data_IF_159736325470
#
_entry.id   IF_159736325470
#
_cell.length_a   1.000
_cell.length_b   1.000
_cell.length_c   1.000
_cell.angle_alpha   90.00
_cell.angle_beta   90.00
_cell.angle_gamma   90.00
#
_symmetry.space_group_name_H-M   'P 1'
#
loop_
_entity.id
_entity.type
_entity.pdbx_description
1 polymer ?
#
# COMPACT_ATOMS: atom_id res chain seq x y z
N UNK A 1 9.64 17.80 -30.09
CA UNK A 1 9.46 16.84 -31.20
C UNK A 1 8.63 17.53 -32.40
N UNK A 2 7.76 18.07 -32.60
CA UNK A 2 7.10 18.92 -33.64
C UNK A 2 7.91 19.84 -34.48
N UNK A 3 8.77 20.60 -33.50
CA UNK A 3 9.29 21.49 -33.90
C UNK A 3 10.41 21.00 -34.99
N UNK A 4 11.46 20.20 -34.43
CA UNK A 4 12.70 19.61 -34.32
C UNK A 4 12.05 18.99 -36.00
N UNK A 5 11.27 18.30 -35.70
CA UNK A 5 10.52 17.60 -36.89
C UNK A 5 10.25 18.32 -38.30
N UNK A 6 10.00 19.39 -38.14
CA UNK A 6 9.28 20.41 -39.18
C UNK A 6 10.60 20.77 -39.65
N UNK A 7 11.61 21.60 -38.28
CA UNK A 7 13.10 21.82 -39.49
C UNK A 7 13.77 21.15 -40.27
N UNK A 8 13.65 19.59 -39.67
CA UNK A 8 14.46 18.86 -40.47
C UNK A 8 13.50 18.15 -41.91
N UNK A 9 12.58 18.41 -41.94
CA UNK A 9 11.70 17.78 -43.01
C UNK A 9 11.59 19.32 -44.05
N UNK A 10 11.28 20.48 -43.54
CA UNK A 10 11.90 21.75 -44.36
C UNK A 10 12.91 21.44 -44.87
N UNK A 11 14.03 21.01 -44.58
CA UNK A 11 15.34 20.74 -45.31
C UNK A 11 15.22 19.70 -46.54
N UNK A 12 14.41 19.10 -45.79
CA UNK A 12 13.73 18.01 -47.21
C UNK A 12 12.75 18.42 -48.10
N UNK A 13 12.78 19.67 -47.98
CA UNK A 13 11.65 20.04 -49.57
C UNK A 13 10.38 19.70 -48.45
N UNK A 14 9.98 19.54 -47.77
CA UNK A 14 8.71 18.98 -46.67
C UNK A 14 8.05 19.65 -46.00
N UNK A 15 7.23 21.09 -46.27
CA UNK A 15 6.92 21.89 -45.16
C UNK A 15 5.15 21.61 -44.96
N UNK A 16 4.87 20.29 -44.80
CA UNK A 16 3.15 20.28 -44.42
C UNK A 16 2.91 19.64 -42.89
N UNK A 17 2.45 20.83 -42.21
CA UNK A 17 2.14 20.14 -41.67
C UNK A 17 0.95 18.80 -41.10
N UNK A 18 0.52 18.44 -41.96
CA UNK A 18 -0.17 17.36 -41.87
C UNK A 18 0.95 15.80 -41.97
N UNK A 19 2.08 16.05 -42.27
CA UNK A 19 3.28 15.70 -42.53
C UNK A 19 3.98 15.23 -41.39
N UNK A 20 4.03 16.28 -41.27
CA UNK A 20 4.99 16.44 -39.58
C UNK A 20 3.86 16.19 -38.36
N UNK A 21 2.33 16.18 -38.56
CA UNK A 21 1.65 15.56 -37.54
C UNK A 21 1.47 14.13 -37.67
N UNK A 22 1.45 13.60 -38.70
CA UNK A 22 1.67 11.72 -39.16
C UNK A 22 2.97 11.33 -38.54
N UNK A 23 4.20 11.94 -39.15
CA UNK A 23 5.66 11.49 -38.68
C UNK A 23 5.93 11.60 -36.82
N UNK A 24 4.90 12.53 -36.02
CA UNK A 24 5.02 12.83 -34.81
C UNK A 24 4.35 11.84 -33.80
N UNK A 25 3.50 11.45 -34.99
CA UNK A 25 1.64 10.65 -33.74
C UNK A 25 2.26 9.10 -34.40
N UNK A 26 3.05 8.87 -35.36
CA UNK A 26 3.86 7.68 -35.63
C UNK A 26 5.23 7.32 -34.80
N UNK A 27 5.76 8.60 -34.09
CA UNK A 27 6.89 8.04 -33.46
C UNK A 27 6.39 8.12 -32.08
N UNK A 28 5.02 8.54 -31.80
CA UNK A 28 4.65 8.46 -30.33
C UNK A 28 4.05 7.08 -30.34
N UNK A 29 3.96 6.47 -31.08
CA UNK A 29 3.29 4.86 -31.34
C UNK A 29 4.68 4.16 -30.41
N UNK A 30 4.08 3.64 -29.25
CA UNK A 30 5.62 2.64 -28.73
C UNK A 30 4.97 0.92 -29.34
N UNK A 31 3.91 0.67 -30.05
CA UNK A 31 3.24 -0.37 -30.81
C UNK A 31 4.61 -1.03 -32.31
N UNK A 32 5.26 0.34 -32.69
CA UNK A 32 5.60 -0.29 -33.66
C UNK A 32 7.35 0.11 -33.66
N UNK A 33 7.90 -0.86 -34.76
CA UNK A 33 9.50 -0.93 -33.76
C UNK A 33 10.49 0.33 -34.90
N UNK A 34 11.27 0.84 -34.49
CA UNK A 34 11.73 2.31 -35.59
C UNK A 34 12.11 2.33 -36.99
N UNK A 35 12.32 0.33 -37.39
CA UNK A 35 12.73 0.45 -38.45
C UNK A 35 11.09 0.14 -39.54
N UNK A 36 9.48 -0.06 -38.42
CA UNK A 36 8.35 -0.38 -39.68
C UNK A 36 8.03 1.25 -39.51
N UNK A 37 8.25 1.75 -38.69
CA UNK A 37 7.76 3.47 -38.88
C UNK A 37 8.78 4.25 -39.94
N UNK A 38 10.01 3.61 -39.77
CA UNK A 38 11.23 4.26 -40.98
C UNK A 38 10.60 3.96 -42.59
N UNK A 39 10.18 2.75 -42.56
CA UNK A 39 9.32 2.58 -43.74
C UNK A 39 8.12 2.97 -44.26
N UNK A 40 6.84 3.20 -43.05
CA UNK A 40 6.21 3.87 -43.19
C UNK A 40 5.95 5.21 -43.72
N UNK A 41 7.17 5.91 -42.78
CA UNK A 41 7.02 7.13 -42.87
C UNK A 41 7.65 7.52 -44.71
N UNK A 42 8.65 6.54 -44.96
CA UNK A 42 9.40 6.83 -46.31
C UNK A 42 8.52 5.98 -47.55
N UNK A 43 7.43 5.51 -47.45
CA UNK A 43 6.44 4.86 -48.10
C UNK A 43 5.59 6.13 -48.04
N UNK A 44 5.38 7.29 -47.31
CA UNK A 44 4.51 7.90 -46.94
C UNK A 44 5.22 9.33 -48.08
N UNK A 45 6.46 9.68 -48.01
CA UNK A 45 7.67 10.59 -48.16
C UNK A 45 7.62 10.19 -49.88
N UNK A 46 8.13 10.95 -50.46
CA UNK A 46 8.12 10.98 -52.00
C UNK A 46 10.04 9.86 -52.08
N UNK A 47 9.54 8.95 -53.04
CA UNK A 47 10.53 7.72 -53.30
C UNK A 47 11.65 8.33 -54.02
N UNK A 48 11.52 9.40 -53.97
CA UNK A 48 13.22 10.36 -54.44
C UNK A 48 13.91 10.71 -53.34
N UNK A 49 13.04 10.48 -52.05
CA UNK A 49 13.90 11.28 -51.11
C UNK A 49 14.92 9.75 -50.27
N UNK A 50 16.10 10.31 -50.24
CA UNK A 50 16.74 9.27 -49.79
C UNK A 50 16.58 8.70 -48.10
N UNK A 51 16.49 7.37 -48.30
CA UNK A 51 16.17 5.99 -47.08
C UNK A 51 17.42 6.18 -46.28
N UNK A 52 18.34 6.31 -46.60
CA UNK A 52 19.68 7.02 -45.39
C UNK A 52 19.06 7.92 -44.78
N UNK A 53 18.92 9.16 -45.12
CA UNK A 53 18.76 10.46 -44.20
C UNK A 53 17.37 10.07 -43.23
N UNK A 54 15.93 9.45 -43.74
CA UNK A 54 15.10 9.66 -43.19
C UNK A 54 15.46 8.60 -42.18
N UNK A 55 16.05 7.71 -42.43
CA UNK A 55 16.62 6.55 -41.04
C UNK A 55 17.11 7.08 -40.03
N UNK A 56 17.73 7.74 -40.50
CA UNK A 56 19.02 8.79 -39.13
C UNK A 56 18.07 9.88 -38.44
N UNK A 57 17.54 10.99 -39.52
CA UNK A 57 16.95 11.34 -38.75
C UNK A 57 15.74 10.78 -37.80
N UNK A 58 14.75 10.12 -37.87
CA UNK A 58 14.22 9.40 -37.06
C UNK A 58 14.81 8.25 -36.30
N UNK A 59 16.25 7.84 -36.58
CA UNK A 59 16.36 7.65 -34.93
C UNK A 59 17.09 8.58 -33.93
N UNK A 60 17.59 9.63 -34.60
CA UNK A 60 17.66 10.71 -33.70
C UNK A 60 16.75 11.30 -33.13
N UNK A 61 15.42 11.50 -33.50
CA UNK A 61 14.29 11.65 -33.09
C UNK A 61 13.65 10.75 -31.66
N UNK A 62 14.06 9.51 -32.41
CA UNK A 62 13.72 8.87 -31.62
C UNK A 62 14.68 8.91 -29.75
N UNK A 63 15.59 8.95 -29.93
CA UNK A 63 16.93 8.94 -29.06
C UNK A 63 16.36 10.33 -28.63
N UNK A 64 16.08 11.31 -29.13
CA UNK A 64 15.39 12.45 -28.56
C UNK A 64 14.03 12.78 -27.42
N UNK A 65 13.40 11.85 -28.36
CA UNK A 65 11.95 11.75 -26.86
C UNK A 65 12.30 10.75 -26.14
N UNK A 66 13.17 9.60 -25.93
CA UNK A 66 13.55 8.74 -25.18
C UNK A 66 14.55 9.58 -23.87
N UNK A 67 15.58 10.64 -24.42
CA UNK A 67 15.80 11.47 -22.94
C UNK A 67 14.89 12.28 -22.75
N UNK A 68 13.73 12.72 -23.34
CA UNK A 68 12.85 13.58 -22.74
C UNK A 68 11.78 12.41 -21.77
N UNK A 69 11.48 11.78 -21.83
CA UNK A 69 10.68 10.90 -21.66
C UNK A 69 11.69 10.21 -20.01
N UNK A 70 12.77 10.04 -20.32
CA UNK A 70 13.38 9.71 -19.22
C UNK A 70 13.66 11.01 -17.86
N UNK A 71 14.21 12.18 -18.52
CA UNK A 71 13.88 13.44 -17.86
C UNK A 71 12.60 13.60 -17.07
N UNK A 72 11.56 13.46 -17.50
CA UNK A 72 10.03 13.64 -16.96
C UNK A 72 9.96 12.14 -15.68
N UNK A 73 10.37 11.22 -16.23
CA UNK A 73 10.20 10.16 -15.49
C UNK A 73 11.23 10.43 -14.19
N UNK A 74 12.45 11.07 -13.92
CA UNK A 74 13.30 11.39 -12.96
C UNK A 74 12.74 12.70 -12.17
N UNK A 75 12.41 13.69 -12.81
CA UNK A 75 11.22 14.51 -12.25
C UNK A 75 10.85 14.43 -11.48
N UNK A 76 9.26 13.66 -11.95
CA UNK A 76 8.48 12.79 -10.82
C UNK A 76 8.73 11.94 -10.37
N UNK A 77 9.74 10.79 -10.10
CA UNK A 77 10.62 10.23 -9.29
C UNK A 77 11.61 11.13 -8.23
N UNK A 78 11.55 12.02 -8.52
CA UNK A 78 12.20 13.41 -7.65
C UNK A 78 11.00 13.95 -6.39
N UNK A 79 10.11 14.44 -7.39
CA UNK A 79 9.08 14.97 -6.62
C UNK A 79 8.33 14.29 -5.70
N UNK A 80 8.06 12.79 -6.18
CA UNK A 80 7.37 11.83 -4.95
C UNK A 80 8.25 11.36 -3.85
N UNK A 81 9.73 11.40 -4.49
CA UNK A 81 10.78 11.12 -3.48
C UNK A 81 10.88 12.42 -1.98
N UNK A 82 10.53 13.66 -2.25
CA UNK A 82 10.45 14.60 -1.73
C UNK A 82 9.03 15.07 -0.98
N UNK A 83 8.28 14.33 -1.65
CA UNK A 83 6.87 14.53 -1.06
C UNK A 83 6.77 13.20 0.32
N UNK A 84 7.55 12.47 -0.18
CA UNK A 84 7.21 10.64 0.86
C UNK A 84 8.41 11.11 1.90
N UNK A 85 9.11 11.87 1.72
CA UNK A 85 10.16 12.46 2.86
C UNK A 85 9.15 13.59 3.43
N UNK A 86 8.71 14.66 3.03
CA UNK A 86 7.92 15.55 3.96
C UNK A 86 6.67 14.54 4.67
N UNK A 87 6.09 13.60 3.68
CA UNK A 87 5.23 13.07 4.87
C UNK A 87 5.13 12.25 5.67
N UNK A 88 6.73 11.63 6.08
CA UNK A 88 7.44 11.26 7.11
C UNK A 88 7.80 12.03 7.93
N UNK A 89 8.22 12.79 7.55
CA UNK A 89 8.86 14.09 8.58
C UNK A 89 7.11 15.16 9.03
N UNK A 90 6.23 15.25 8.81
CA UNK A 90 4.97 15.28 9.27
C UNK A 90 4.85 13.95 10.46
N UNK A 91 4.39 12.79 10.21
CA UNK A 91 3.99 11.91 11.06
C UNK A 91 5.13 12.15 11.92
N UNK A 92 6.39 12.11 11.75
CA UNK A 92 7.06 12.12 13.05
C UNK A 92 7.32 13.26 14.14
N UNK A 93 7.34 14.52 13.15
CA UNK A 93 6.98 15.60 14.02
C UNK A 93 4.92 15.27 15.08
N UNK A 94 3.97 14.76 14.61
CA UNK A 94 3.07 14.45 15.33
C UNK A 94 2.96 13.42 15.98
N UNK A 95 3.70 12.21 15.74
CA UNK A 95 4.42 11.31 17.25
C UNK A 95 4.82 11.85 18.27
N UNK A 96 5.73 12.55 17.75
CA UNK A 96 7.05 13.98 19.01
C UNK A 96 5.58 14.82 20.01
N UNK A 97 4.95 15.44 19.04
CA UNK A 97 3.85 15.88 20.08
C UNK A 97 2.83 15.33 20.96
N UNK A 98 2.75 14.19 20.39
CA UNK A 98 1.65 13.39 21.03
C UNK A 98 2.40 12.52 22.10
N UNK A 99 3.84 12.06 21.80
CA UNK A 99 4.92 11.84 23.13
C UNK A 99 4.82 12.85 24.32
N UNK A 100 4.97 14.10 23.69
CA UNK A 100 5.55 15.09 24.72
C UNK A 100 4.30 15.57 25.66
N UNK A 101 2.75 15.48 25.07
CA UNK A 101 1.21 15.35 25.57
C UNK A 101 1.18 14.66 26.54
N UNK A 102 1.80 13.37 26.73
CA UNK A 102 1.23 12.27 27.31
C UNK A 102 2.73 12.14 28.56
N UNK A 103 3.69 12.85 28.13
CA UNK A 103 4.60 13.39 29.57
C UNK A 103 4.00 14.51 29.80
N UNK A 104 2.92 15.66 29.93
CA UNK A 104 2.76 16.70 30.07
C UNK A 104 1.74 16.32 31.29
N UNK A 105 0.68 15.55 31.06
CA UNK A 105 -0.14 14.59 31.77
C UNK A 105 0.34 14.90 32.97
N UNK A 106 0.40 15.69 34.00
CA UNK A 106 0.56 15.73 35.48
C UNK A 106 -0.18 14.72 36.19
N UNK A 107 0.86 13.57 36.46
CA UNK A 107 0.53 12.64 37.40
C UNK A 107 0.17 13.06 38.55
N UNK A 108 -0.96 13.42 38.67
CA UNK A 108 -1.69 13.67 39.98
C UNK A 108 -1.29 12.84 41.25
N UNK A 109 -0.12 13.09 42.03
CA UNK A 109 0.19 12.45 42.85
C UNK A 109 -0.76 12.29 43.63
N UNK A 110 -1.30 11.23 44.00
CA UNK A 110 -2.33 10.45 44.79
C UNK A 110 -1.99 10.67 46.23
N UNK A 111 -2.89 10.98 47.07
CA UNK A 111 -2.44 11.34 48.96
C UNK A 111 -2.88 10.09 49.46
N UNK A 112 -2.02 9.45 50.29
CA UNK A 112 -2.09 8.29 50.86
C UNK A 112 -2.93 7.88 51.37
N UNK A 113 -4.35 8.33 51.28
CA UNK A 113 -5.86 7.69 51.38
C UNK A 113 -6.25 7.66 50.05
N UNK A 114 -5.78 8.48 48.84
CA UNK A 114 -6.56 8.12 47.90
C UNK A 114 -6.09 6.68 47.14
N UNK A 115 -4.39 6.92 47.63
CA UNK A 115 -3.88 5.61 47.30
C UNK A 115 -4.84 3.77 47.84
N UNK A 116 -4.60 4.36 48.99
CA UNK A 116 -5.19 3.04 49.90
C UNK A 116 -6.80 2.99 49.27
N UNK A 117 -7.76 3.82 49.27
CA UNK A 117 -8.72 3.80 48.32
C UNK A 117 -8.94 2.86 46.91
N UNK A 118 -7.77 3.55 46.19
CA UNK A 118 -7.48 2.84 44.90
C UNK A 118 -7.24 1.31 45.16
N UNK A 119 -6.12 0.92 45.69
CA UNK A 119 -6.07 -0.14 46.23
C UNK A 119 -6.97 -0.92 46.87
N UNK A 120 -8.13 -0.66 47.59
CA UNK A 120 -9.17 -1.50 48.27
C UNK A 120 -10.34 -1.74 47.02
N UNK A 121 -10.54 -0.89 45.96
CA UNK A 121 -10.87 -0.87 44.72
C UNK A 121 -10.32 -1.89 43.71
N UNK A 122 -9.48 -2.16 43.80
CA UNK A 122 -8.46 -2.44 42.59
C UNK A 122 -8.43 -4.26 43.90
N UNK A 123 -8.58 -4.28 44.88
CA UNK A 123 -8.55 -5.60 45.47
C UNK A 123 -10.13 -6.19 45.78
N UNK A 124 -10.82 -5.16 45.41
CA UNK A 124 -12.29 -6.05 45.58
C UNK A 124 -12.84 -6.48 44.28
N UNK A 125 -12.04 -5.67 42.92
CA UNK A 125 -12.60 -6.01 41.14
C UNK A 125 -11.98 -6.70 40.84
N UNK A 126 -10.40 -6.99 41.81
CA UNK A 126 -9.28 -8.09 41.05
C UNK A 126 -10.53 -9.35 41.12
N UNK A 127 -11.01 -9.76 39.71
CA UNK A 127 -11.46 -11.40 39.72
C UNK A 127 -10.23 -12.35 40.13
N UNK A 128 -10.45 -12.65 41.22
CA UNK A 128 -8.95 -14.31 41.21
C UNK A 128 -9.20 -14.81 39.68
N UNK A 129 -8.52 -15.11 39.00
CA UNK A 129 -8.16 -15.63 38.03
C UNK A 129 -9.35 -17.24 38.41
N UNK A 130 -9.96 -17.59 37.99
CA UNK A 130 -10.30 -18.80 38.28
C UNK A 130 -9.65 -19.97 37.21
N UNK A 131 -9.28 -20.63 38.13
CA UNK A 131 -8.39 -21.79 37.31
C UNK A 131 -9.37 -23.01 36.92
N UNK A 132 -9.57 -23.46 35.85
CA UNK A 132 -10.52 -24.44 34.74
C UNK A 132 -9.70 -25.80 35.20
N UNK A 133 -9.96 -26.35 35.85
CA UNK A 133 -8.98 -27.68 36.30
C UNK A 133 -10.24 -29.12 35.81
N UNK A 134 -9.99 -29.59 34.56
CA UNK A 134 -10.07 -30.05 33.24
C UNK A 134 -10.07 -31.38 34.51
N UNK A 135 -11.24 -32.27 35.27
CA UNK A 135 -11.16 -33.56 35.78
C UNK A 135 -11.11 -34.85 34.47
N UNK A 136 -11.05 -35.70 35.04
CA UNK A 136 -10.67 -37.39 33.75
C UNK A 136 -12.13 -37.11 33.31
N UNK A 137 -12.50 -36.66 33.71
CA UNK A 137 -14.59 -37.19 32.89
C UNK A 137 -14.95 -35.98 31.96
N UNK A 138 -14.02 -35.19 31.88
CA UNK A 138 -14.11 -34.09 30.73
C UNK A 138 -15.26 -32.89 31.00
N UNK A 139 -15.94 -33.12 32.15
CA UNK A 139 -16.81 -31.73 32.94
C UNK A 139 -15.30 -30.77 33.43
N UNK A 140 -15.76 -29.34 33.14
CA UNK A 140 -14.96 -28.35 33.44
C UNK A 140 -16.20 -27.68 34.47
N UNK A 141 -15.36 -27.50 35.56
CA UNK A 141 -15.72 -27.10 36.72
C UNK A 141 -15.23 -26.10 37.45
N UNK A 142 -16.06 -24.48 37.41
CA UNK A 142 -15.30 -23.28 38.46
C UNK A 142 -14.83 -23.70 39.78
N UNK A 143 -14.01 -23.85 40.03
CA UNK A 143 -13.67 -24.27 41.61
C UNK A 143 -13.05 -22.78 41.70
N UNK A 144 -13.64 -21.63 42.84
CA UNK A 144 -13.46 -20.76 43.62
C UNK A 144 -12.41 -21.01 44.88
N UNK A 145 -11.20 -20.77 44.79
CA UNK A 145 -10.72 -20.97 45.72
C UNK A 145 -10.90 -19.31 46.97
N UNK A 146 -11.78 -20.13 47.36
CA UNK A 146 -11.30 -19.21 49.22
C UNK A 146 -10.11 -19.32 50.07
N UNK A 147 -9.47 -18.46 49.95
CA UNK A 147 -8.32 -18.46 50.47
C UNK A 147 -8.40 -18.37 52.23
N UNK A 148 -8.96 -19.75 52.57
CA UNK A 148 -8.87 -19.47 54.56
C UNK A 148 -7.36 -20.45 54.41
N UNK A 149 -6.31 -19.33 54.60
CA UNK A 149 -5.11 -19.06 55.51
C UNK A 149 -3.89 -19.76 54.83
N UNK A 150 -3.64 -18.88 54.17
CA UNK A 150 -1.93 -19.09 53.58
C UNK A 150 -0.95 -18.35 54.52
N UNK A 151 -1.33 -18.55 55.55
CA UNK A 151 -0.74 -17.97 56.54
C UNK A 151 1.14 -19.14 56.25
N UNK A 152 1.26 -19.25 55.67
CA UNK A 152 3.59 -19.67 55.64
C UNK A 152 4.17 -19.30 54.28
N UNK A 153 5.05 -18.66 54.46
CA UNK A 153 6.25 -18.19 53.93
C UNK A 153 6.44 -18.26 52.42
N UNK A 154 6.18 -17.06 52.08
CA UNK A 154 7.35 -16.36 51.08
C UNK A 154 7.18 -14.41 51.00
N UNK A 155 7.20 -14.05 52.12
CA UNK A 155 7.18 -12.54 51.52
C UNK A 155 8.30 -11.97 51.19
N UNK A 156 8.97 -12.50 50.21
CA UNK A 156 10.58 -11.85 49.90
C UNK A 156 10.82 -12.56 48.48
N UNK A 157 10.41 -13.29 47.58
CA UNK A 157 10.85 -13.74 46.48
C UNK A 157 9.53 -13.32 45.95
N UNK A 158 9.91 -12.33 44.71
CA UNK A 158 8.98 -11.61 43.11
C UNK A 158 8.95 -13.34 42.75
N UNK A 159 7.67 -13.72 42.47
CA UNK A 159 6.71 -14.79 42.13
C UNK A 159 7.42 -14.52 40.90
N UNK A 160 8.02 -15.49 39.42
CA UNK A 160 8.44 -15.83 38.82
C UNK A 160 7.16 -15.63 37.42
N UNK A 161 7.48 -14.57 37.06
CA UNK A 161 6.31 -14.33 36.20
C UNK A 161 7.06 -14.64 34.87
N UNK A 162 8.19 -14.93 34.29
CA UNK A 162 8.49 -15.29 33.34
C UNK A 162 7.49 -16.13 32.67
N UNK A 163 7.16 -17.58 33.24
CA UNK A 163 6.39 -18.21 32.37
C UNK A 163 4.73 -17.50 32.25
N UNK A 164 4.47 -16.48 33.14
CA UNK A 164 2.73 -15.87 32.51
C UNK A 164 3.34 -15.49 31.05
N UNK A 165 4.65 -14.19 31.37
CA UNK A 165 5.21 -13.45 30.28
C UNK A 165 5.00 -14.21 28.59
N UNK A 166 5.78 -15.36 28.83
CA UNK A 166 6.08 -16.61 28.15
C UNK A 166 4.47 -17.02 27.38
N UNK A 167 3.14 -17.23 28.79
CA UNK A 167 2.06 -17.50 28.24
C UNK A 167 1.27 -16.60 27.25
N UNK A 168 1.57 -15.47 27.83
CA UNK A 168 0.58 -14.17 27.32
C UNK A 168 1.41 -13.78 25.65
N UNK A 169 2.37 -14.34 25.35
CA UNK A 169 2.75 -13.83 24.19
C UNK A 169 2.47 -15.07 23.57
N UNK A 170 2.52 -16.08 23.48
CA UNK A 170 2.22 -16.87 22.72
C UNK A 170 0.46 -16.88 22.48
N UNK A 171 -0.09 -16.46 23.51
CA UNK A 171 -1.86 -16.53 23.70
C UNK A 171 -1.96 -15.19 22.73
N UNK A 172 -1.22 -14.04 22.61
CA UNK A 172 -1.20 -12.85 21.46
C UNK A 172 -0.60 -13.12 20.42
N UNK A 173 0.10 -13.95 20.28
CA UNK A 173 0.75 -14.49 18.27
C UNK A 173 -0.44 -15.17 18.07
N UNK A 174 -1.04 -16.36 18.67
CA UNK A 174 -2.26 -16.79 18.40
C UNK A 174 -3.22 -16.17 17.94
N UNK A 175 -3.49 -15.40 18.61
CA UNK A 175 -4.79 -14.36 17.97
C UNK A 175 -4.91 -13.83 16.89
N UNK A 176 -3.47 -13.14 16.85
CA UNK A 176 -2.91 -12.06 16.02
C UNK A 176 -2.74 -12.94 14.40
N UNK A 177 -2.47 -14.24 14.96
CA UNK A 177 -2.40 -15.08 13.40
C UNK A 177 -4.12 -15.57 12.91
N UNK A 178 -4.98 -15.64 14.03
CA UNK A 178 -6.01 -15.99 13.85
C UNK A 178 -6.81 -14.88 13.11
N UNK A 179 -6.32 -13.36 13.65
CA UNK A 179 -6.91 -12.07 13.06
C UNK A 179 -6.49 -11.79 12.20
N UNK A 180 -5.24 -12.18 11.34
CA UNK A 180 -4.45 -12.02 9.89
C UNK A 180 -5.08 -12.49 9.25
N UNK A 181 -5.36 -14.21 9.45
CA UNK A 181 -6.15 -14.95 8.72
C UNK A 181 -7.82 -14.61 7.92
N UNK A 182 -8.37 -14.24 9.28
CA UNK A 182 -9.78 -13.92 8.94
C UNK A 182 -9.61 -12.74 8.10
N UNK A 183 -9.09 -11.49 8.37
CA UNK A 183 -8.72 -10.49 7.00
C UNK A 183 -8.79 -11.10 5.73
N UNK A 184 -7.50 -11.92 5.57
CA UNK A 184 -7.45 -12.64 4.37
C UNK A 184 -8.20 -13.32 4.03
N UNK A 185 -8.92 -13.55 4.49
CA UNK A 185 -10.20 -14.62 3.94
C UNK A 185 -11.52 -13.82 3.45
N UNK A 186 -11.61 -12.49 4.33
CA UNK A 186 -12.31 -11.39 4.02
C UNK A 186 -12.34 -10.63 2.74
N UNK A 187 -10.66 -10.31 3.42
CA UNK A 187 -10.55 -9.41 1.97
C UNK A 187 -10.47 -10.58 0.20
N UNK A 188 -10.23 -12.05 0.20
CA UNK A 188 -10.04 -12.71 -1.06
C UNK A 188 -11.50 -12.90 -0.99
N UNK A 189 -12.58 -12.92 -0.26
CA UNK A 189 -14.50 -13.16 -0.57
C UNK A 189 -14.15 -11.72 -1.43
N UNK A 190 -14.41 -10.31 -0.69
CA UNK A 190 -14.82 -9.33 -1.13
C UNK A 190 -14.42 -9.18 -2.65
N UNK A 191 -12.96 -9.47 -3.27
CA UNK A 191 -12.34 -9.62 -4.51
C UNK A 191 -13.34 -10.42 -5.41
N UNK A 192 -13.51 -11.30 -4.91
CA UNK A 192 -14.07 -12.44 -5.97
C UNK A 192 -15.36 -12.04 -6.11
N UNK A 193 -16.33 -10.99 -5.21
CA UNK A 193 -17.48 -11.00 -5.29
C UNK A 193 -17.64 -9.49 -6.07
N UNK A 194 -16.32 -8.84 -6.02
CA UNK A 194 -16.08 -7.86 -6.94
C UNK A 194 -15.79 -8.25 -8.46
N UNK A 195 -15.15 -9.10 -8.86
CA UNK A 195 -15.42 -9.83 -9.55
C UNK A 195 -16.31 -10.67 -10.56
N UNK A 196 -17.23 -11.07 -9.87
CA UNK A 196 -18.63 -11.53 -10.05
C UNK A 196 -19.48 -10.57 -10.60
N UNK A 197 -19.44 -8.97 -9.35
CA UNK A 197 -20.70 -8.27 -9.78
C UNK A 197 -19.86 -7.25 -11.62
N UNK A 198 -18.64 -7.20 -11.77
CA UNK A 198 -18.08 -6.89 -12.84
C UNK A 198 -18.58 -7.54 -14.14
N UNK A 199 -18.49 -8.94 -13.77
CA UNK A 199 -18.63 -10.05 -15.02
C UNK A 199 -20.10 -9.68 -15.43
N UNK A 200 -20.72 -9.83 -14.31
CA UNK A 200 -22.47 -9.30 -14.82
C UNK A 200 -22.44 -8.21 -14.63
N UNK A 201 -22.12 -6.90 -14.41
CA UNK A 201 -22.24 -5.85 -15.01
C UNK A 201 -22.56 -5.70 -16.93
N UNK A 202 -21.03 -5.96 -17.08
CA UNK A 202 -20.31 -6.35 -18.44
C UNK A 202 -21.13 -7.01 -19.23
N UNK A 203 -21.88 -8.49 -18.75
CA UNK A 203 -23.02 -9.26 -19.62
C UNK A 203 -24.36 -8.50 -19.56
N UNK A 204 -24.86 -7.55 -18.68
CA UNK A 204 -25.89 -6.85 -18.62
C UNK A 204 -25.55 -5.62 -19.87
N UNK A 205 -24.56 -5.49 -19.60
CA UNK A 205 -24.09 -4.27 -21.12
C UNK A 205 -23.94 -4.59 -22.10
N UNK A 206 -23.40 -5.71 -22.49
CA UNK A 206 -23.13 -6.19 -23.85
C UNK A 206 -24.88 -6.50 -24.17
N UNK A 207 -25.45 -7.34 -23.54
CA UNK A 207 -27.12 -8.16 -23.89
C UNK A 207 -27.58 -6.30 -23.85
N UNK A 208 -27.76 -5.22 -23.68
CA UNK A 208 -28.04 -4.33 -23.80
C UNK A 208 -27.81 -3.68 -24.93
N UNK A 209 -26.40 -3.81 -25.51
CA UNK A 209 -25.68 -3.80 -27.00
C UNK A 209 -26.55 -4.00 -28.07
N UNK A 210 -26.40 -5.51 -27.42
CA UNK A 210 -27.42 -6.62 -28.75
C UNK A 210 -29.33 -5.72 -29.37
N UNK A 211 -29.35 -5.51 -27.67
CA UNK A 211 -30.64 -5.69 -28.01
C UNK A 211 -31.30 -3.75 -28.35
N UNK A 212 -30.48 -3.87 -28.91
CA UNK A 212 -30.57 -2.21 -29.30
C UNK A 212 -30.31 -2.35 -30.69
N UNK A 213 -28.90 -3.29 -30.91
CA UNK A 213 -28.98 -3.31 -32.74
C UNK A 213 -29.53 -3.90 -33.38
N UNK A 214 -30.91 -4.73 -32.64
CA UNK A 214 -31.62 -5.41 -33.37
C UNK A 214 -32.67 -4.35 -33.69
#
# INVERSE_FOLDING_TARGET
MSSYLSDELAKLGVDDQAIIDYCVGLLDDDTLSLSDKAEMILGYLDPSTDSATIEALLTHAHTLTEELKQKQQAELAETAQVELAQALAREKQELQRDAMEQVKQPTRELTADERRQREKLIAAYEYRSAEIVERADGESELVVLHDEGSKTADAGLQRNSNAQAVADKERLARETNRAAHQKKVEREKELLEADRLRKEKEKRRTMKKEKRRM
#
